data_IF_588225851618
#
_entry.id   IF_588225851618
#
_cell.length_a   1.000
_cell.length_b   1.000
_cell.length_c   1.000
_cell.angle_alpha   90.00
_cell.angle_beta   90.00
_cell.angle_gamma   90.00
#
_symmetry.space_group_name_H-M   'P 1'
#
loop_
_entity.id
_entity.type
_entity.pdbx_description
1 polymer ?
#
# COMPACT_ATOMS: atom_id res chain seq x y z
N UNK A 1 1.96 -15.24 -8.47
CA UNK A 1 3.30 -13.74 -7.92
C UNK A 1 2.94 -13.24 -6.80
N UNK A 2 2.12 -13.22 -6.08
CA UNK A 2 2.33 -12.45 -4.54
C UNK A 2 3.57 -13.67 -3.95
N UNK A 3 3.67 -14.58 -3.42
CA UNK A 3 4.81 -15.73 -3.07
C UNK A 3 5.82 -15.93 -3.87
N UNK A 4 6.08 -15.54 -4.83
CA UNK A 4 7.41 -14.70 -5.61
C UNK A 4 7.89 -13.49 -4.95
N UNK A 5 6.90 -12.27 -5.02
CA UNK A 5 7.26 -11.10 -4.25
C UNK A 5 7.90 -11.01 -2.83
N UNK A 6 7.08 -12.20 -2.44
CA UNK A 6 7.53 -12.12 -0.73
C UNK A 6 8.83 -13.11 -1.00
N UNK A 7 9.28 -14.20 -1.55
CA UNK A 7 10.42 -14.58 -1.14
C UNK A 7 11.41 -13.84 -2.13
N UNK A 8 11.45 -12.68 -3.10
CA UNK A 8 12.39 -11.72 -4.07
C UNK A 8 12.53 -10.86 -2.45
N UNK A 9 11.80 -10.05 -1.35
CA UNK A 9 11.63 -9.58 -0.43
C UNK A 9 12.23 -9.90 0.35
N UNK A 10 12.11 -11.52 0.97
CA UNK A 10 12.92 -11.96 1.80
C UNK A 10 14.70 -12.34 1.62
N UNK A 11 14.62 -12.39 -0.17
CA UNK A 11 16.10 -12.01 0.04
C UNK A 11 16.77 -11.22 -0.29
N UNK A 12 16.24 -10.05 -0.70
CA UNK A 12 16.75 -8.73 -0.05
C UNK A 12 17.27 -8.66 1.48
N UNK A 13 16.45 -8.49 2.20
CA UNK A 13 16.65 -8.82 3.30
C UNK A 13 18.42 -9.33 4.22
N UNK A 14 17.78 -10.84 3.23
CA UNK A 14 19.24 -11.71 3.64
C UNK A 14 20.83 -11.38 3.57
N UNK A 15 20.30 -10.78 2.07
CA UNK A 15 21.46 -10.57 1.45
C UNK A 15 22.20 -9.35 1.39
N UNK A 16 21.16 -8.40 2.15
CA UNK A 16 21.68 -7.31 3.03
C UNK A 16 22.46 -7.28 4.34
N UNK A 17 22.91 -8.46 4.52
CA UNK A 17 23.71 -9.05 5.96
C UNK A 17 24.82 -8.53 6.16
N UNK A 18 25.75 -8.03 5.30
CA UNK A 18 26.91 -7.42 5.32
C UNK A 18 26.83 -6.00 5.34
N UNK A 19 25.80 -5.23 5.13
CA UNK A 19 25.70 -4.10 4.92
C UNK A 19 25.31 -3.22 6.69
N UNK A 20 24.62 -4.11 7.35
CA UNK A 20 23.81 -3.85 8.65
C UNK A 20 24.92 -3.26 9.71
N UNK A 21 24.78 -2.26 10.19
CA UNK A 21 25.23 -1.88 11.39
C UNK A 21 24.23 -1.45 12.08
N UNK A 22 24.23 -2.02 13.12
CA UNK A 22 23.47 -1.60 14.69
C UNK A 22 23.37 -0.16 14.94
N UNK A 23 24.56 0.26 14.93
CA UNK A 23 24.74 1.07 15.95
C UNK A 23 23.71 2.79 14.82
N UNK A 24 23.43 2.29 13.58
CA UNK A 24 22.65 3.31 12.87
C UNK A 24 21.34 3.30 13.58
N UNK A 25 20.96 2.07 14.56
CA UNK A 25 19.81 2.21 15.02
C UNK A 25 19.77 3.12 16.42
N UNK A 26 20.93 3.81 16.43
CA UNK A 26 21.17 4.57 17.78
C UNK A 26 21.09 5.82 17.57
N UNK A 27 20.16 7.07 18.66
CA UNK A 27 19.38 6.75 19.73
C UNK A 27 18.68 6.04 19.15
N UNK A 28 18.11 5.12 20.17
CA UNK A 28 16.56 4.22 20.14
C UNK A 28 15.34 5.58 21.01
N UNK A 29 14.51 5.22 20.11
CA UNK A 29 13.62 6.59 20.28
C UNK A 29 13.71 7.98 20.12
N UNK A 30 14.68 8.26 19.88
CA UNK A 30 15.37 9.47 18.73
C UNK A 30 14.83 10.43 19.73
N UNK A 31 13.81 11.20 18.15
CA UNK A 31 13.24 12.55 18.71
C UNK A 31 11.87 12.04 19.70
N UNK A 32 11.66 11.49 20.70
CA UNK A 32 10.51 10.85 21.41
C UNK A 32 9.21 10.36 20.91
N UNK A 33 8.77 9.20 22.01
CA UNK A 33 7.65 8.51 21.42
C UNK A 33 6.35 9.18 20.96
N UNK A 34 6.21 10.28 21.10
CA UNK A 34 5.10 11.33 20.63
C UNK A 34 5.34 11.33 19.00
N UNK A 35 6.60 11.97 18.87
CA UNK A 35 7.03 11.79 17.73
C UNK A 35 6.63 10.83 16.51
N UNK A 36 7.42 9.62 16.93
CA UNK A 36 6.85 8.24 16.40
C UNK A 36 5.71 7.80 16.55
N UNK A 37 4.68 7.80 17.67
CA UNK A 37 3.00 7.71 17.24
C UNK A 37 2.68 8.64 16.18
N UNK A 38 3.11 10.23 16.34
CA UNK A 38 2.61 10.89 15.07
C UNK A 38 2.63 10.45 13.64
N UNK A 39 4.03 9.94 13.55
CA UNK A 39 4.63 9.11 12.27
C UNK A 39 4.04 8.40 11.95
N UNK A 40 3.44 7.44 12.86
CA UNK A 40 2.58 6.21 12.57
C UNK A 40 0.86 6.39 12.05
N UNK A 41 0.43 7.05 12.65
CA UNK A 41 -0.38 8.26 12.43
C UNK A 41 -0.94 8.30 11.06
N UNK A 42 0.27 9.32 11.03
CA UNK A 42 0.10 9.65 9.74
C UNK A 42 0.49 8.82 8.27
N UNK A 43 0.87 7.07 8.86
CA UNK A 43 1.52 6.15 7.22
C UNK A 43 0.40 5.29 7.93
N UNK A 44 -0.91 5.43 8.36
CA UNK A 44 -1.55 4.54 8.60
C UNK A 44 -2.79 4.43 7.51
N UNK A 45 -2.10 5.35 6.43
CA UNK A 45 -2.70 5.47 4.87
C UNK A 45 -1.99 4.22 4.25
N UNK A 46 -1.08 3.64 4.62
CA UNK A 46 -0.32 2.11 3.99
C UNK A 46 -1.23 1.08 4.28
N UNK A 47 -2.59 0.99 5.23
CA UNK A 47 -2.98 -0.37 4.90
C UNK A 47 -4.48 0.33 4.88
N UNK A 48 -4.88 1.62 3.90
CA UNK A 48 -6.47 1.71 3.22
C UNK A 48 -6.92 0.68 2.01
N UNK A 49 -5.70 -0.46 2.01
CA UNK A 49 -6.58 -1.16 0.91
C UNK A 49 -7.30 -2.30 1.68
N UNK A 50 -7.51 -2.36 2.70
CA UNK A 50 -8.85 -2.96 3.82
C UNK A 50 -10.15 -2.29 3.07
N UNK A 51 -10.03 -1.39 2.35
CA UNK A 51 -11.14 -0.93 1.54
C UNK A 51 -11.38 -1.79 0.40
N UNK A 52 -10.71 -1.47 -0.50
CA UNK A 52 -10.85 -2.87 -1.13
C UNK A 52 -11.06 -4.23 -1.08
N UNK A 53 -10.32 -4.52 0.02
CA UNK A 53 -11.41 -5.82 0.69
C UNK A 53 -12.63 -5.99 1.10
N UNK A 54 -13.53 -5.36 1.89
CA UNK A 54 -14.31 -4.74 1.55
C UNK A 54 -15.40 -4.10 0.78
N UNK A 55 -14.63 -3.81 -0.74
CA UNK A 55 -15.40 -3.73 -1.80
C UNK A 55 -15.51 -5.54 -2.76
N UNK A 56 -14.09 -6.34 -2.30
CA UNK A 56 -14.33 -8.17 -3.04
C UNK A 56 -15.30 -8.39 -2.36
N UNK A 57 -16.08 -8.36 -0.96
CA UNK A 57 -17.13 -8.94 0.20
C UNK A 57 -17.58 -9.52 -1.10
N UNK A 58 -18.59 -9.12 -1.80
CA UNK A 58 -19.87 -9.33 -2.44
C UNK A 58 -19.24 -10.16 -3.09
N UNK A 59 -18.20 -10.19 -3.46
CA UNK A 59 -17.84 -11.33 -5.05
C UNK A 59 -17.22 -12.92 -4.50
N UNK A 60 -17.38 -12.50 -2.97
CA UNK A 60 -17.43 -14.20 -2.59
C UNK A 60 -18.04 -15.53 -1.96
N UNK A 61 -17.68 -16.35 -1.93
CA UNK A 61 -19.02 -16.99 -1.80
C UNK A 61 -19.29 -17.83 -0.54
N UNK A 62 -18.29 -17.62 0.46
CA UNK A 62 -18.45 -17.19 1.59
C UNK A 62 -17.50 -16.16 2.61
N UNK A 63 -18.23 -15.92 3.39
CA UNK A 63 -17.73 -14.55 4.42
C UNK A 63 -17.09 -15.27 5.53
N UNK A 64 -16.83 -16.62 5.93
CA UNK A 64 -15.91 -16.81 7.11
C UNK A 64 -14.71 -16.99 6.60
N UNK A 65 -14.44 -17.22 5.24
CA UNK A 65 -13.09 -16.98 4.36
C UNK A 65 -12.03 -15.34 4.31
N UNK A 66 -13.04 -14.77 3.93
CA UNK A 66 -12.31 -13.20 4.07
C UNK A 66 -11.42 -12.64 5.20
N UNK A 67 -12.37 -12.93 6.63
CA UNK A 67 -12.27 -12.51 7.81
C UNK A 67 -10.99 -13.04 8.24
N UNK A 68 -10.49 -14.57 8.10
CA UNK A 68 -9.64 -15.90 7.86
C UNK A 68 -8.46 -14.94 7.00
N UNK A 69 -9.13 -14.54 5.90
CA UNK A 69 -7.62 -14.07 4.91
C UNK A 69 -6.83 -12.97 5.07
N UNK A 70 -8.14 -11.77 5.11
CA UNK A 70 -7.87 -10.94 5.70
C UNK A 70 -7.14 -10.07 7.19
N UNK A 71 -6.87 -11.33 8.17
CA UNK A 71 -6.04 -10.78 9.59
C UNK A 71 -4.94 -11.73 8.52
N UNK A 72 -5.00 -12.58 8.05
CA UNK A 72 -3.46 -13.12 7.61
C UNK A 72 -2.68 -12.86 6.73
N UNK A 73 -3.21 -11.61 5.45
CA UNK A 73 -2.52 -10.45 4.78
C UNK A 73 -2.01 -9.58 5.66
N UNK A 74 -2.88 -8.93 6.45
CA UNK A 74 -2.86 -7.84 7.25
C UNK A 74 -1.14 -8.28 8.15
N UNK A 75 -1.54 -9.18 8.45
CA UNK A 75 -0.12 -9.67 9.31
C UNK A 75 1.00 -10.06 8.56
N UNK A 76 0.75 -10.72 7.18
CA UNK A 76 2.16 -10.78 6.77
C UNK A 76 2.62 -9.22 5.64
N UNK A 77 2.03 -8.48 5.55
CA UNK A 77 2.00 -7.30 5.11
C UNK A 77 2.80 -6.35 6.21
N UNK A 78 2.25 -6.24 7.62
CA UNK A 78 2.90 -5.74 8.64
C UNK A 78 4.24 -6.42 8.97
N UNK A 79 4.54 -7.59 8.65
CA UNK A 79 5.94 -8.30 8.98
C UNK A 79 6.52 -7.93 8.36
N UNK A 80 6.37 -7.95 6.94
CA UNK A 80 6.86 -7.82 5.60
C UNK A 80 7.81 -6.07 5.86
N UNK A 81 6.31 -5.05 6.13
CA UNK A 81 6.98 -3.64 6.24
C UNK A 81 8.17 -3.37 7.41
N UNK A 82 7.58 -4.37 8.43
CA UNK A 82 8.85 -4.07 9.40
C UNK A 82 10.18 -4.64 8.97
N UNK A 83 10.29 -5.73 8.61
CA UNK A 83 11.48 -6.41 8.16
C UNK A 83 12.51 -5.76 7.44
N UNK A 84 11.53 -4.53 6.13
CA UNK A 84 11.67 -3.37 5.31
C UNK A 84 12.32 -2.65 5.65
N UNK A 85 11.77 -1.82 7.07
CA UNK A 85 11.61 -0.77 7.45
C UNK A 85 13.15 -0.78 8.41
N UNK A 86 13.44 -2.17 9.23
CA UNK A 86 14.42 -2.87 9.99
C UNK A 86 15.70 -2.49 9.38
N UNK A 87 15.82 -3.45 8.03
CA UNK A 87 16.86 -3.35 7.13
C UNK A 87 17.45 -2.35 6.27
N UNK A 88 16.27 -1.35 6.38
CA UNK A 88 16.44 0.11 6.01
C UNK A 88 17.37 1.13 6.61
N UNK A 89 16.41 1.12 7.95
CA UNK A 89 17.04 1.37 9.09
C UNK A 89 18.62 0.87 9.19
N UNK A 90 18.85 -0.12 9.07
CA UNK A 90 20.12 -0.74 9.56
C UNK A 90 21.32 -0.51 8.63
N UNK A 91 21.01 -0.18 6.99
CA UNK A 91 21.83 0.27 6.40
C UNK A 91 22.35 1.58 5.80
N UNK A 92 21.29 2.44 6.28
CA UNK A 92 21.31 4.14 6.01
C UNK A 92 21.02 4.93 7.40
N UNK A 93 22.14 5.44 8.22
CA UNK A 93 22.15 5.90 8.89
C UNK A 93 21.34 7.76 8.29
N UNK A 94 21.05 8.10 9.84
CA UNK A 94 20.41 8.88 9.55
C UNK A 94 21.28 10.11 9.46
N UNK A 95 21.26 11.87 8.69
CA UNK A 95 20.10 12.15 8.34
C UNK A 95 19.86 11.30 6.64
N UNK A 96 21.12 10.81 5.98
CA UNK A 96 21.11 10.59 4.71
C UNK A 96 19.57 9.79 4.32
N UNK A 97 19.37 9.02 5.16
CA UNK A 97 17.89 8.17 5.03
C UNK A 97 16.45 8.90 4.77
N UNK A 98 16.38 10.47 5.13
CA UNK A 98 15.62 11.27 4.99
C UNK A 98 15.77 11.37 2.93
N UNK A 99 16.99 11.60 2.39
CA UNK A 99 16.89 11.94 0.77
C UNK A 99 16.53 11.33 0.37
N UNK A 100 16.67 9.59 0.16
CA UNK A 100 15.76 8.95 -0.74
C UNK A 100 14.28 8.12 -0.71
N UNK A 101 14.19 8.65 -1.56
CA UNK A 101 12.65 8.25 -1.95
C UNK A 101 11.95 6.98 -1.75
N UNK A 102 13.01 6.33 -2.25
CA UNK A 102 12.84 4.98 -2.67
C UNK A 102 13.13 4.19 -2.28
N UNK A 103 13.05 3.54 -0.66
CA UNK A 103 13.75 3.16 0.19
C UNK A 103 14.44 1.89 -0.09
N UNK A 104 13.35 0.85 -0.96
CA UNK A 104 12.92 -0.49 -1.14
C UNK A 104 14.43 -0.70 -2.53
N UNK A 105 14.07 0.06 -3.24
CA UNK A 105 15.05 0.21 -4.70
C UNK A 105 16.52 0.51 -4.16
N UNK A 106 16.77 1.71 -2.90
CA UNK A 106 17.83 1.87 -2.71
C UNK A 106 18.67 0.87 -1.63
N UNK A 107 18.11 -0.15 -1.54
CA UNK A 107 18.33 -1.22 -0.78
C UNK A 107 18.60 -2.25 -1.73
N UNK A 108 18.30 -2.32 -2.73
CA UNK A 108 18.72 -3.35 -3.75
C UNK A 108 19.66 -2.96 -4.67
N UNK A 109 20.48 -1.44 -4.87
CA UNK A 109 21.15 -1.37 -4.78
C UNK A 109 22.54 -1.38 -4.46
N UNK A 110 22.58 -1.94 -2.93
CA UNK A 110 23.90 -2.34 -1.60
C UNK A 110 23.57 -3.52 -2.55
N UNK A 111 23.10 -4.38 -2.83
CA UNK A 111 23.22 -5.77 -2.74
C UNK A 111 23.75 -6.31 -3.90
N UNK A 112 25.34 -6.34 -3.60
CA UNK A 112 26.16 -6.78 -4.70
C UNK A 112 26.51 -8.61 -4.06
N UNK A 113 26.42 -9.34 -5.20
CA UNK A 113 26.57 -10.59 -5.24
C UNK A 113 27.58 -11.26 -5.89
N UNK A 114 28.95 -11.10 -5.15
CA UNK A 114 30.52 -11.64 -5.65
C UNK A 114 30.33 -10.49 -6.98
N UNK A 115 31.06 -10.90 -7.94
CA UNK A 115 31.83 -10.23 -8.52
C UNK A 115 31.04 -10.39 -10.23
N UNK A 116 29.95 -11.39 -10.38
CA UNK A 116 28.87 -11.02 -11.30
C UNK A 116 27.33 -10.54 -11.38
N UNK A 117 26.88 -10.74 -9.83
CA UNK A 117 25.70 -10.22 -9.35
C UNK A 117 25.90 -8.80 -8.71
N UNK A 118 25.83 -7.52 -9.91
CA UNK A 118 25.90 -6.46 -9.56
C UNK A 118 24.96 -5.28 -9.66
N UNK A 119 23.64 -5.78 -10.61
CA UNK A 119 22.77 -4.94 -10.86
C UNK A 119 21.27 -5.66 -10.33
N UNK A 120 21.33 -5.83 -8.96
CA UNK A 120 20.05 -6.49 -8.65
C UNK A 120 18.81 -5.69 -8.34
N UNK A 121 19.55 -4.61 -8.59
CA UNK A 121 18.49 -3.51 -8.68
C UNK A 121 17.21 -3.69 -10.10
N UNK A 122 17.51 -4.36 -11.28
CA UNK A 122 16.72 -4.48 -12.21
C UNK A 122 15.86 -5.54 -12.33
N UNK A 123 16.05 -6.66 -11.26
CA UNK A 123 15.09 -7.39 -10.94
C UNK A 123 14.07 -7.18 -10.06
N UNK A 124 14.67 -5.82 -9.05
CA UNK A 124 13.59 -5.26 -8.20
C UNK A 124 12.50 -4.70 -9.30
N UNK A 125 13.04 -3.67 -10.24
CA UNK A 125 12.07 -2.76 -10.83
C UNK A 125 11.45 -3.99 -11.76
N UNK A 126 11.70 -5.03 -12.67
CA UNK A 126 10.86 -5.88 -12.90
C UNK A 126 9.96 -6.95 -12.20
N UNK A 127 10.18 -7.30 -10.94
CA UNK A 127 9.36 -7.73 -10.24
C UNK A 127 7.98 -6.28 -9.80
N UNK A 128 8.63 -5.44 -8.88
CA UNK A 128 7.62 -3.83 -8.98
C UNK A 128 7.05 -3.73 -9.58
N UNK A 129 7.32 -3.66 -11.22
CA UNK A 129 6.20 -2.89 -12.10
C UNK A 129 4.91 -4.01 -12.36
N UNK A 130 5.76 -6.05 -12.06
CA UNK A 130 4.74 -6.93 -12.71
C UNK A 130 3.72 -5.97 -11.22
N UNK A 131 4.37 -6.43 -10.14
CA UNK A 131 3.42 -6.03 -8.89
C UNK A 131 2.59 -4.54 -9.01
N UNK A 132 2.93 -3.88 -9.40
CA UNK A 132 2.27 -2.77 -9.38
C UNK A 132 0.97 -2.89 -10.81
N UNK A 133 1.24 -3.08 -11.80
CA UNK A 133 0.06 -3.66 -13.00
C UNK A 133 -0.63 -4.14 -12.64
N UNK A 134 -0.48 -5.58 -11.99
CA UNK A 134 -1.67 -6.53 -11.23
C UNK A 134 -2.34 -5.74 -9.92
N UNK A 135 -2.09 -4.97 -9.50
CA UNK A 135 -2.28 -4.02 -8.49
C UNK A 135 -3.40 -3.13 -8.96
N UNK A 136 -2.79 -2.20 -10.21
CA UNK A 136 -3.57 -1.71 -10.82
C UNK A 136 -5.00 -2.06 -11.72
N UNK A 137 -4.45 -3.03 -11.87
CA UNK A 137 -5.93 -3.97 -12.55
C UNK A 137 -6.88 -4.31 -11.73
N UNK A 138 -6.61 -4.81 -10.55
CA UNK A 138 -7.36 -4.81 -9.55
C UNK A 138 -8.12 -3.51 -8.89
N UNK A 139 -7.48 -2.09 -8.98
CA UNK A 139 -8.22 -1.15 -8.77
C UNK A 139 -8.82 -0.61 -9.44
N UNK A 140 -8.33 -0.48 -10.93
CA UNK A 140 -9.38 -0.52 -11.89
C UNK A 140 -10.92 -1.22 -12.26
N UNK A 141 -10.78 -2.18 -12.45
CA UNK A 141 -11.99 -3.69 -11.63
C UNK A 141 -12.75 -2.63 -10.87
N UNK A 142 -12.09 -2.66 -9.44
CA UNK A 142 -13.05 -2.16 -8.24
C UNK A 142 -14.06 -0.78 -8.53
N UNK A 143 -13.35 0.06 -9.01
CA UNK A 143 -13.82 1.46 -9.56
C UNK A 143 -14.63 1.23 -10.50
N UNK A 144 -14.69 0.32 -11.54
CA UNK A 144 -15.70 0.56 -12.97
C UNK A 144 -16.65 -0.15 -12.77
N UNK A 145 -16.62 -1.50 -10.94
CA UNK A 145 -17.40 -1.98 -10.80
C UNK A 145 -18.80 -1.13 -9.89
N UNK A 146 -18.09 -0.48 -8.93
CA UNK A 146 -18.60 0.43 -8.02
C UNK A 146 -19.15 1.36 -9.06
N UNK A 147 -18.68 2.06 -9.54
CA UNK A 147 -19.44 3.21 -10.57
C UNK A 147 -20.54 2.73 -11.22
N UNK A 148 -20.35 1.21 -12.07
CA UNK A 148 -21.52 0.84 -12.56
C UNK A 148 -22.58 0.52 -11.80
N UNK A 149 -22.60 0.41 -10.73
CA UNK A 149 -23.29 0.21 -9.52
C UNK A 149 -23.97 1.31 -9.04
N UNK A 150 -23.23 2.34 -8.81
CA UNK A 150 -23.69 3.78 -8.45
C UNK A 150 -24.41 4.60 -9.61
N UNK A 151 -24.11 4.32 -10.75
CA UNK A 151 -24.83 4.46 -11.86
C UNK A 151 -26.04 4.24 -12.77
N UNK A 152 -25.77 2.82 -12.38
CA UNK A 152 -26.94 2.22 -12.89
C UNK A 152 -26.45 1.67 -14.22
N UNK A 153 -25.41 1.45 -14.60
CA UNK A 153 -24.57 1.90 -16.09
C UNK A 153 -24.86 -0.29 -16.27
N UNK A 154 -25.03 -0.37 -17.47
CA UNK A 154 -25.06 -1.61 -17.92
C UNK A 154 -23.93 -1.95 -18.73
N UNK A 155 -23.39 -0.83 -19.46
CA UNK A 155 -21.86 -1.39 -19.68
C UNK A 155 -20.60 -0.83 -18.70
N UNK A 156 -19.84 -1.77 -18.33
CA UNK A 156 -19.22 -1.79 -17.43
C UNK A 156 -17.60 -2.09 -17.96
N UNK A 157 -17.23 -1.91 -19.54
CA UNK A 157 -16.42 -1.99 -20.55
C UNK A 157 -16.11 -0.67 -21.10
N UNK A 158 -16.98 0.12 -21.34
CA UNK A 158 -17.26 1.94 -21.79
C UNK A 158 -16.68 2.35 -20.74
N UNK A 159 -17.01 2.26 -19.29
CA UNK A 159 -16.38 3.08 -17.97
C UNK A 159 -15.12 2.09 -17.57
N UNK A 160 -14.84 1.45 -17.81
CA UNK A 160 -13.56 1.06 -17.42
C UNK A 160 -12.59 1.85 -18.57
N UNK A 161 -12.94 1.42 -19.70
CA UNK A 161 -12.10 2.70 -21.08
C UNK A 161 -11.89 4.16 -20.44
N UNK A 162 -12.64 5.07 -19.93
CA UNK A 162 -13.27 6.19 -19.64
C UNK A 162 -12.05 5.93 -18.19
N UNK A 163 -11.95 5.65 -17.36
CA UNK A 163 -11.37 5.41 -16.32
C UNK A 163 -9.46 5.02 -16.64
N UNK A 164 -9.44 4.30 -17.01
CA UNK A 164 -8.06 4.34 -17.86
C UNK A 164 -7.54 5.39 -18.85
N UNK A 165 -8.31 6.05 -19.43
CA UNK A 165 -8.21 7.25 -19.98
C UNK A 165 -7.49 8.45 -19.34
N UNK A 166 -8.31 8.50 -18.30
CA UNK A 166 -8.62 9.64 -17.08
C UNK A 166 -7.26 9.45 -16.21
N UNK A 167 -7.26 8.33 -15.82
CA UNK A 167 -5.75 7.85 -15.03
C UNK A 167 -4.23 8.16 -15.84
N UNK A 168 -4.39 7.99 -17.65
CA UNK A 168 -3.38 8.54 -18.26
C UNK A 168 -3.38 9.75 -18.52
N UNK A 169 -4.34 10.72 -18.46
CA UNK A 169 -3.94 12.18 -18.78
C UNK A 169 -4.11 12.44 -17.26
N UNK A 170 -4.54 12.29 -15.90
CA UNK A 170 -4.10 12.63 -15.14
C UNK A 170 -1.96 12.35 -14.42
N UNK A 171 -1.71 11.05 -15.28
CA UNK A 171 -0.54 10.67 -14.82
C UNK A 171 0.33 11.28 -16.11
N UNK A 172 -0.13 12.21 -16.65
CA UNK A 172 0.70 13.05 -17.69
C UNK A 172 1.01 14.15 -17.22
N UNK A 173 0.32 14.87 -16.11
CA UNK A 173 0.46 16.00 -15.17
C UNK A 173 1.62 16.53 -14.43
N UNK A 174 2.37 15.55 -13.90
CA UNK A 174 3.24 15.98 -13.26
C UNK A 174 4.59 15.96 -13.87
N UNK A 175 5.13 17.17 -13.66
CA UNK A 175 6.23 17.49 -14.41
C UNK A 175 7.70 16.83 -13.80
N UNK A 176 7.72 16.70 -12.87
CA UNK A 176 8.96 16.20 -11.36
C UNK A 176 8.19 14.88 -10.68
N UNK A 177 9.55 14.11 -10.12
CA UNK A 177 9.50 13.11 -9.57
C UNK A 177 8.62 13.53 -8.32
N UNK A 178 9.16 15.03 -7.74
CA UNK A 178 8.91 16.12 -6.27
C UNK A 178 7.38 15.91 -6.99
N UNK A 179 6.95 16.14 -7.58
CA UNK A 179 5.21 16.83 -7.53
C UNK A 179 4.10 15.63 -7.63
N UNK A 180 4.71 14.26 -8.37
CA UNK A 180 4.42 13.01 -8.25
C UNK A 180 3.90 12.63 -6.79
N UNK A 181 5.19 12.79 -5.92
CA UNK A 181 5.31 12.58 -4.33
C UNK A 181 4.19 13.45 -3.57
N UNK A 182 4.11 14.65 -3.82
CA UNK A 182 2.79 15.70 -3.58
C UNK A 182 1.69 15.35 -3.62
N UNK A 183 1.23 14.92 -5.28
CA UNK A 183 -0.18 14.29 -5.39
C UNK A 183 -0.39 12.87 -4.56
N UNK A 184 0.83 11.80 -4.49
CA UNK A 184 0.06 11.22 -3.86
C UNK A 184 0.36 10.74 -2.32
N UNK A 185 0.87 11.69 -1.43
CA UNK A 185 0.92 12.42 -0.13
C UNK A 185 -0.58 12.97 -0.12
N UNK A 186 -1.15 13.66 -0.92
CA UNK A 186 -2.84 14.52 -0.93
C UNK A 186 -3.53 12.77 -1.20
N UNK A 187 -3.50 12.34 -1.93
CA UNK A 187 -4.35 11.20 -2.17
C UNK A 187 -3.79 10.30 -0.80
N UNK A 188 -2.73 9.59 -0.55
CA UNK A 188 -2.75 8.70 0.30
C UNK A 188 -3.82 9.86 1.90
N UNK A 189 -3.56 10.62 1.91
CA UNK A 189 -4.61 11.33 3.04
C UNK A 189 -6.17 11.45 2.48
N UNK A 190 -6.07 11.53 1.68
CA UNK A 190 -7.53 11.09 1.40
C UNK A 190 -8.46 9.80 1.76
N UNK A 191 -7.51 9.26 0.80
CA UNK A 191 -7.64 7.63 0.63
C UNK A 191 -7.72 7.25 2.47
N UNK A 192 -6.55 7.61 3.22
CA UNK A 192 -7.13 7.10 4.87
C UNK A 192 -8.27 7.43 5.02
N UNK A 193 -8.47 8.78 5.22
CA UNK A 193 -9.63 9.29 5.93
C UNK A 193 -10.96 8.78 5.16
N UNK A 194 -10.99 8.45 3.51
CA UNK A 194 -12.25 7.41 3.40
C UNK A 194 -12.33 6.28 3.80
N UNK A 195 -10.71 5.38 3.83
CA UNK A 195 -11.00 4.10 4.64
C UNK A 195 -11.48 3.92 5.74
N UNK A 196 -10.72 4.67 6.69
CA UNK A 196 -11.71 4.47 8.39
C UNK A 196 -13.03 5.05 8.74
N UNK A 197 -13.05 6.29 7.93
CA UNK A 197 -14.46 6.95 8.21
C UNK A 197 -15.66 6.22 7.45
N UNK A 198 -15.29 5.80 6.26
CA UNK A 198 -16.81 4.67 5.64
C UNK A 198 -17.07 3.82 6.43
N UNK A 199 -16.37 2.89 6.78
CA UNK A 199 -16.71 1.53 7.52
C UNK A 199 -17.14 1.89 9.28
N UNK A 200 -16.92 3.05 9.38
CA UNK A 200 -17.64 4.02 10.63
C UNK A 200 -19.50 4.53 10.41
N UNK A 201 -19.13 4.99 9.26
CA UNK A 201 -20.49 6.10 9.16
C UNK A 201 -21.47 5.23 8.58
N UNK A 202 -21.30 3.54 7.39
CA UNK A 202 -22.19 2.94 6.99
C UNK A 202 -22.80 2.29 7.84
N UNK A 203 -22.59 1.32 9.15
CA UNK A 203 -22.70 0.90 10.12
C UNK A 203 -23.63 1.49 11.27
N UNK A 204 -23.66 2.48 11.03
CA UNK A 204 -23.93 3.73 12.03
C UNK A 204 -25.31 3.98 11.63
N UNK A 205 -25.11 4.71 10.08
CA UNK A 205 -26.61 5.04 9.54
C UNK A 205 -26.91 3.75 9.28
N UNK A 206 -26.49 2.88 8.94
CA UNK A 206 -27.63 1.19 9.31
C UNK A 206 -28.38 1.40 10.63
N UNK A 207 -27.84 1.44 11.55
CA UNK A 207 -28.31 1.21 13.24
C UNK A 207 -29.19 2.32 13.32
N UNK A 208 -29.01 3.58 12.72
CA UNK A 208 -30.09 4.76 12.96
C UNK A 208 -31.54 4.68 12.10
N UNK A 209 -30.81 4.30 10.77
CA UNK A 209 -32.59 3.86 10.23
C UNK A 209 -32.85 2.62 10.62
N UNK A 210 -32.65 1.90 10.55
CA UNK A 210 -32.90 0.72 11.32
C UNK A 210 -33.75 0.61 12.80
N UNK A 211 -33.52 1.50 14.04
CA UNK A 211 -34.04 2.18 14.78
C UNK A 211 -34.96 3.10 14.72
N UNK A 212 -35.04 4.12 13.56
CA UNK A 212 -36.17 4.87 12.91
C UNK A 212 -37.24 3.87 12.48
N UNK A 213 -36.92 2.84 11.73
CA UNK A 213 -37.76 2.19 11.42
C UNK A 213 -39.08 1.38 12.25
N UNK A 214 -38.26 0.92 13.58
CA UNK A 214 -38.76 -0.10 14.75
C UNK A 214 -39.91 1.05 15.47
N UNK A 215 -39.06 2.51 15.58
CA UNK A 215 -39.90 3.26 16.10
C UNK A 215 -41.27 4.17 15.36
N UNK A 216 -41.04 3.36 14.13
CA UNK A 216 -42.53 3.91 13.36
C UNK A 216 -43.86 2.83 13.11
N UNK A 217 -43.26 1.13 13.10
CA UNK A 217 -44.40 0.35 13.54
C UNK A 217 -44.80 0.33 15.11
#
# INVERSE_FOLDING_TARGET
FFPICLVFLGFIVIFLYKNYNINNLFPILGNGTASILKGGIRNISCYSDVLALNLLLPHLSDISVPKKSGRKALLIASLTMLFICLSYALCYPYPWSKEYLLPVYQLSTRIRAGEYFQRFEAFFEFVWEISQLLYSTIYIFLISETLSKAFNLSDRTAICYGIIATVMLVAAEPSSVVDVLKVTQIADMATAHLAYILPIVIPVLYIVKRKKAQNLE
#
